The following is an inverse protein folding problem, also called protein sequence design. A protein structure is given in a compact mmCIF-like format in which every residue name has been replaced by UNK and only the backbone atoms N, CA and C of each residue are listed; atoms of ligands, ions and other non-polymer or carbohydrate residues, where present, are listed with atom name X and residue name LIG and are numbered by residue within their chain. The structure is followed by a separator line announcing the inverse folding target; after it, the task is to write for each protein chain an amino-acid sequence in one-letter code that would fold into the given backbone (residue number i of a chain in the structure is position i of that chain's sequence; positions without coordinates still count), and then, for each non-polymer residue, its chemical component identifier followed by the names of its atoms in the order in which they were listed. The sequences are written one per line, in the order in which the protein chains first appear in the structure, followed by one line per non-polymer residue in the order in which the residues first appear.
data_IF_301147325935
#
_entry.id   IF_301147325935
#
_cell.length_a   1.000
_cell.length_b   1.000
_cell.length_c   1.000
_cell.angle_alpha   90.00
_cell.angle_beta   90.00
_cell.angle_gamma   90.00
#
_symmetry.space_group_name_H-M   'P 1'
#
loop_
_entity.id
_entity.type
_entity.pdbx_description
1 polymer ?
#
# COMPACT_ATOMS: atom_id res chain seq x y z
N UNK A 1 10.53 -21.53 23.88
CA UNK A 1 10.98 -22.64 22.72
C UNK A 1 10.29 -21.90 21.17
N UNK A 2 9.69 -21.38 20.97
CA UNK A 2 9.45 -20.69 19.54
C UNK A 2 10.14 -19.45 19.09
N UNK A 3 10.59 -18.52 20.45
CA UNK A 3 11.52 -17.41 20.25
C UNK A 3 13.16 -17.50 19.36
N UNK A 4 13.16 -19.15 20.01
CA UNK A 4 14.53 -19.31 19.43
C UNK A 4 14.64 -19.73 18.09
N UNK A 5 13.47 -19.71 17.38
CA UNK A 5 13.24 -19.70 16.04
C UNK A 5 12.91 -18.40 15.14
N UNK A 6 14.30 -18.07 15.20
CA UNK A 6 14.17 -16.38 14.84
C UNK A 6 14.20 -16.54 13.05
N UNK A 7 15.38 -15.66 12.34
CA UNK A 7 15.13 -15.69 11.14
C UNK A 7 15.94 -17.34 10.23
N UNK A 8 15.84 -17.95 10.67
CA UNK A 8 15.99 -19.32 9.91
C UNK A 8 15.23 -20.16 9.83
N UNK A 9 13.94 -19.99 10.61
CA UNK A 9 12.81 -20.58 10.79
C UNK A 9 11.73 -19.68 10.24
N UNK A 10 11.85 -18.72 9.56
CA UNK A 10 11.22 -18.42 8.82
C UNK A 10 11.39 -18.21 7.46
N UNK A 11 12.90 -18.58 6.91
CA UNK A 11 13.16 -19.28 5.96
C UNK A 11 12.94 -20.51 5.47
N UNK A 12 12.57 -21.37 6.36
CA UNK A 12 12.04 -22.92 6.73
C UNK A 12 10.56 -22.79 6.02
N UNK A 13 10.05 -21.82 6.77
CA UNK A 13 8.44 -21.34 6.31
C UNK A 13 8.04 -21.30 5.08
N UNK A 14 9.15 -20.12 4.97
CA UNK A 14 9.51 -19.06 3.23
C UNK A 14 9.52 -19.94 1.95
N UNK A 15 10.67 -21.12 2.39
CA UNK A 15 10.89 -22.39 1.45
C UNK A 15 9.71 -23.25 0.98
N UNK A 16 8.94 -23.82 2.24
CA UNK A 16 7.41 -24.55 2.07
C UNK A 16 6.83 -24.26 1.31
N UNK A 17 6.62 -22.73 1.58
CA UNK A 17 5.46 -21.86 0.86
C UNK A 17 5.87 -22.00 -0.50
N UNK A 18 7.49 -21.38 -1.10
CA UNK A 18 7.66 -21.28 -2.59
C UNK A 18 7.65 -22.52 -2.97
N UNK A 19 7.93 -23.98 -2.25
CA UNK A 19 6.98 -25.30 -3.09
C UNK A 19 5.79 -25.42 -3.35
N UNK A 20 4.97 -24.61 -2.46
CA UNK A 20 3.63 -24.80 -2.82
C UNK A 20 2.77 -24.06 -3.84
N UNK A 21 3.32 -22.78 -3.71
CA UNK A 21 2.67 -21.58 -4.66
C UNK A 21 3.80 -21.04 -5.59
N UNK A 22 5.18 -22.25 -5.54
CA UNK A 22 6.12 -21.37 -6.82
C UNK A 22 6.77 -20.05 -6.27
N UNK A 23 8.08 -19.96 -6.69
CA UNK A 23 8.90 -18.91 -6.65
C UNK A 23 8.47 -17.82 -7.20
N UNK A 24 7.71 -17.80 -8.57
CA UNK A 24 7.80 -16.73 -8.75
C UNK A 24 6.35 -16.29 -8.75
N UNK A 25 5.25 -16.66 -7.72
CA UNK A 25 4.19 -16.32 -7.68
C UNK A 25 4.09 -14.70 -6.27
N UNK A 26 5.13 -14.77 -5.53
CA UNK A 26 5.08 -13.72 -4.78
C UNK A 26 5.30 -12.61 -5.01
N UNK A 27 6.34 -12.74 -6.22
CA UNK A 27 6.86 -11.39 -6.90
C UNK A 27 5.16 -10.95 -7.73
N UNK A 28 4.97 -11.61 -8.40
CA UNK A 28 3.65 -11.62 -9.18
C UNK A 28 2.19 -11.05 -8.17
N UNK A 29 2.38 -11.60 -7.46
CA UNK A 29 1.06 -10.86 -6.34
C UNK A 29 1.80 -9.37 -5.68
N UNK A 30 2.67 -9.07 -5.63
CA UNK A 30 3.33 -8.15 -5.10
C UNK A 30 3.51 -6.70 -5.93
N UNK A 31 3.63 -6.72 -7.09
CA UNK A 31 3.41 -6.13 -7.96
C UNK A 31 2.11 -6.02 -8.27
N UNK A 32 1.49 -7.27 -8.41
CA UNK A 32 -0.21 -6.66 -8.48
C UNK A 32 -0.55 -5.66 -7.52
N UNK A 33 -0.28 -6.16 -6.04
CA UNK A 33 -0.64 -5.36 -4.99
C UNK A 33 -0.16 -3.92 -5.06
N UNK A 34 1.18 -3.77 -5.23
CA UNK A 34 2.26 -2.65 -5.56
C UNK A 34 1.25 -1.75 -6.09
N UNK A 35 1.03 -2.17 -7.44
CA UNK A 35 0.20 -1.50 -8.86
C UNK A 35 -1.28 -0.85 -7.75
N UNK A 36 -1.89 -1.63 -7.71
CA UNK A 36 -3.09 -1.22 -6.89
C UNK A 36 -3.00 -0.57 -5.94
N UNK A 37 -2.18 -0.55 -4.95
CA UNK A 37 -1.66 0.17 -3.82
C UNK A 37 -1.38 1.92 -4.09
N UNK A 38 -0.34 1.66 -5.40
CA UNK A 38 -0.11 2.95 -5.93
C UNK A 38 -0.83 3.95 -6.60
N UNK A 39 -2.18 3.19 -7.25
CA UNK A 39 -3.32 4.04 -8.05
C UNK A 39 -4.12 4.55 -7.25
N UNK A 40 -4.23 3.48 -6.13
CA UNK A 40 -4.92 3.92 -4.75
C UNK A 40 -4.90 5.11 -4.04
N UNK A 41 -3.77 5.13 -4.07
CA UNK A 41 -2.77 6.37 -3.65
C UNK A 41 -2.57 7.56 -4.15
N UNK A 42 -2.70 7.42 -5.42
CA UNK A 42 -2.85 8.67 -6.53
C UNK A 42 -4.32 8.98 -6.44
N UNK A 43 -5.04 8.56 -6.77
CA UNK A 43 -6.69 8.68 -6.09
C UNK A 43 -6.72 9.03 -5.06
N UNK A 44 -6.52 9.03 -4.40
CA UNK A 44 -6.72 9.20 -2.63
C UNK A 44 -6.07 10.92 -2.75
N UNK A 45 -4.97 10.82 -3.16
CA UNK A 45 -4.11 12.72 -3.14
C UNK A 45 -5.00 13.49 -3.99
N UNK A 46 -5.24 13.09 -5.03
CA UNK A 46 -5.94 13.72 -5.94
C UNK A 46 -7.23 14.51 -5.48
N UNK A 47 -8.15 13.30 -4.92
CA UNK A 47 -9.41 13.92 -3.64
C UNK A 47 -9.15 14.78 -3.25
N UNK A 48 -8.17 14.91 -1.80
CA UNK A 48 -7.28 15.24 -0.65
C UNK A 48 -7.19 16.50 -1.25
N UNK A 49 -6.28 16.91 -2.61
CA UNK A 49 -6.25 18.11 -3.26
C UNK A 49 -7.78 18.84 -3.77
N UNK A 50 -8.16 17.68 -4.37
CA UNK A 50 -9.54 18.92 -4.68
C UNK A 50 -10.36 19.49 -3.80
N UNK A 51 -10.35 18.70 -2.66
CA UNK A 51 -11.44 18.94 -1.42
C UNK A 51 -10.08 20.22 -0.83
N UNK A 52 -9.18 20.61 -0.45
CA UNK A 52 -8.75 21.36 -0.04
C UNK A 52 -8.56 22.33 -0.44
N UNK A 53 -8.74 22.38 -2.19
CA UNK A 53 -8.75 23.47 -3.24
C UNK A 53 -10.27 24.30 -2.81
N UNK A 54 -10.90 23.17 -2.81
CA UNK A 54 -12.34 23.68 -2.57
C UNK A 54 -13.03 24.20 -1.10
N UNK A 55 -12.12 23.90 -0.28
CA UNK A 55 -12.35 24.57 1.07
C UNK A 55 -11.56 25.88 1.01
N UNK A 56 -10.72 26.20 0.56
CA UNK A 56 -9.75 27.13 0.30
C UNK A 56 -10.17 28.11 -0.67
N UNK A 57 -11.20 28.31 -1.49
CA UNK A 57 -11.69 29.21 -2.38
C UNK A 57 -13.36 29.79 -1.81
N UNK A 58 -13.87 28.83 -1.09
CA UNK A 58 -15.05 29.17 -0.04
C UNK A 58 -14.49 30.12 1.26
N UNK A 59 -13.21 30.48 1.83
CA UNK A 59 -12.67 30.62 2.82
C UNK A 59 -12.26 32.02 1.90
N UNK A 60 -11.75 32.21 0.71
CA UNK A 60 -11.85 33.84 0.71
C UNK A 60 -13.03 34.49 0.02
N UNK A 61 -14.39 33.76 -0.02
CA UNK A 61 -15.45 34.57 -0.89
C UNK A 61 -16.08 35.80 -0.04
N UNK A 62 -15.98 34.52 1.31
CA UNK A 62 -16.56 34.93 2.72
C UNK A 62 -16.00 35.91 3.30
N UNK A 63 -14.47 36.69 2.72
CA UNK A 63 -13.83 37.74 3.34
C UNK A 63 -14.15 39.30 2.45
N UNK A 64 -15.05 39.02 1.49
CA UNK A 64 -15.02 40.14 0.26
C UNK A 64 -16.41 40.81 0.61
N UNK A 65 -17.17 40.56 1.62
CA UNK A 65 -18.26 41.37 2.03
C UNK A 65 -18.38 41.90 2.87
#
# INVERSE_FOLDING_TARGET
MLSNIGFPGLILILVIALIIFGPNKLPEIGRAVGKSMREFKNATDGITDEIKKEFREDDKDQKKD
#
